data_IF_155947203255
#
_entry.id   IF_155947203255
#
_cell.length_a   1.000
_cell.length_b   1.000
_cell.length_c   1.000
_cell.angle_alpha   90.00
_cell.angle_beta   90.00
_cell.angle_gamma   90.00
#
_symmetry.space_group_name_H-M   'P 1'
#
loop_
_entity.id
_entity.type
_entity.pdbx_description
1 polymer ?
#
# COMPACT_ATOMS: atom_id res chain seq x y z
N UNK A 1 -8.42 21.68 -12.91
CA UNK A 1 -8.45 21.25 -14.11
C UNK A 1 -9.40 19.71 -13.88
N UNK A 2 -9.90 19.41 -14.84
CA UNK A 2 -11.16 18.48 -14.65
C UNK A 2 -10.52 17.27 -14.95
N UNK A 3 -11.27 16.11 -14.91
CA UNK A 3 -10.81 14.47 -15.76
C UNK A 3 -11.35 14.79 -17.23
N UNK A 4 -10.38 14.28 -17.44
CA UNK A 4 -10.66 14.24 -19.36
C UNK A 4 -12.14 13.96 -19.17
N UNK A 5 -13.25 13.22 -18.81
CA UNK A 5 -14.63 13.30 -19.06
C UNK A 5 -15.46 14.70 -18.58
N UNK A 6 -15.07 15.33 -18.03
CA UNK A 6 -15.25 17.15 -17.57
C UNK A 6 -16.04 16.94 -16.10
N UNK A 7 -16.02 15.07 -15.40
CA UNK A 7 -16.92 15.01 -14.24
C UNK A 7 -15.71 15.60 -12.85
N UNK A 8 -16.24 16.72 -12.48
CA UNK A 8 -16.03 16.72 -10.74
C UNK A 8 -15.58 15.99 -10.27
N UNK A 9 -16.20 15.28 -9.92
CA UNK A 9 -16.77 13.81 -8.98
C UNK A 9 -15.59 12.95 -9.14
N UNK A 10 -14.67 12.48 -10.16
CA UNK A 10 -13.91 11.69 -10.69
C UNK A 10 -13.05 12.11 -10.22
N UNK A 11 -12.04 11.08 -9.32
CA UNK A 11 -10.87 11.28 -8.44
C UNK A 11 -9.62 11.31 -9.84
N UNK A 12 -8.82 12.52 -9.80
CA UNK A 12 -8.17 12.66 -10.65
C UNK A 12 -6.25 12.83 -9.82
N UNK A 13 -5.42 11.51 -9.96
CA UNK A 13 -3.87 12.63 -9.78
C UNK A 13 -3.32 12.02 -11.08
N UNK A 14 -2.00 12.51 -10.98
CA UNK A 14 -0.69 12.28 -11.79
C UNK A 14 0.26 10.97 -11.90
N UNK A 15 0.34 10.49 -12.63
CA UNK A 15 1.89 9.42 -12.15
C UNK A 15 2.44 10.14 -12.42
N UNK A 16 3.06 9.50 -11.47
CA UNK A 16 4.15 10.38 -10.81
C UNK A 16 5.64 10.40 -11.34
N UNK A 17 6.04 9.06 -11.95
CA UNK A 17 7.32 9.17 -13.25
C UNK A 17 7.22 9.39 -14.77
N UNK A 18 6.59 9.91 -14.77
CA UNK A 18 5.92 10.09 -16.36
C UNK A 18 6.85 11.55 -16.73
N UNK A 19 7.93 11.73 -17.65
CA UNK A 19 8.40 12.76 -18.07
C UNK A 19 7.74 13.16 -19.35
N UNK A 20 7.53 14.33 -19.86
CA UNK A 20 7.69 15.19 -21.15
C UNK A 20 8.70 14.59 -22.39
N UNK A 21 8.57 14.31 -23.41
CA UNK A 21 9.64 13.23 -24.22
C UNK A 21 9.53 13.64 -25.39
N UNK A 22 9.81 15.28 -25.98
CA UNK A 22 10.02 15.66 -27.40
C UNK A 22 11.20 15.70 -27.48
N UNK A 23 11.14 15.76 -28.84
CA UNK A 23 12.27 16.66 -29.20
C UNK A 23 12.83 18.17 -28.78
N UNK A 24 11.93 19.29 -28.36
CA UNK A 24 12.07 20.28 -28.08
C UNK A 24 12.71 20.73 -26.37
N UNK A 25 12.00 19.19 -25.74
CA UNK A 25 12.24 19.71 -24.82
C UNK A 25 13.68 19.99 -24.04
N UNK A 26 14.42 19.65 -24.87
CA UNK A 26 16.36 19.65 -24.71
C UNK A 26 16.66 20.96 -24.93
N UNK A 27 15.27 21.45 -26.11
CA UNK A 27 15.94 23.09 -26.56
C UNK A 27 16.54 23.88 -25.62
N UNK A 28 17.54 24.78 -25.79
CA UNK A 28 18.11 25.78 -24.47
C UNK A 28 17.13 26.97 -24.72
N UNK A 29 16.22 26.88 -25.55
CA UNK A 29 14.78 27.79 -25.95
C UNK A 29 13.89 27.27 -25.94
N UNK A 30 13.34 25.85 -24.59
CA UNK A 30 12.29 25.45 -25.01
C UNK A 30 11.62 26.54 -24.45
N UNK A 31 10.43 27.38 -25.48
CA UNK A 31 9.90 28.44 -24.42
C UNK A 31 8.87 27.99 -23.89
N UNK A 32 8.33 29.29 -22.51
CA UNK A 32 7.85 28.79 -21.34
C UNK A 32 6.01 28.45 -22.27
N UNK A 33 5.68 28.90 -23.43
CA UNK A 33 4.87 28.32 -24.23
C UNK A 33 4.55 26.93 -24.15
N UNK A 34 5.66 26.27 -24.57
CA UNK A 34 5.82 24.49 -25.13
C UNK A 34 5.73 24.27 -24.03
N UNK A 35 6.36 24.21 -22.57
CA UNK A 35 6.54 24.30 -21.44
C UNK A 35 5.21 24.01 -20.99
N UNK A 36 4.21 24.85 -21.14
CA UNK A 36 2.91 25.53 -21.01
C UNK A 36 2.06 24.30 -21.50
N UNK A 37 2.06 23.72 -22.40
CA UNK A 37 1.17 23.28 -23.15
C UNK A 37 1.78 21.81 -23.52
N UNK A 38 2.94 21.13 -22.71
CA UNK A 38 3.74 20.35 -23.07
C UNK A 38 2.57 18.73 -22.34
N UNK A 39 1.98 19.36 -21.40
CA UNK A 39 0.75 18.14 -20.24
C UNK A 39 -0.31 18.34 -21.83
N UNK A 40 -0.55 18.45 -23.31
CA UNK A 40 -1.50 18.18 -24.00
C UNK A 40 -0.75 17.82 -25.42
N UNK A 41 0.03 17.96 -25.21
CA UNK A 41 1.00 18.26 -27.18
C UNK A 41 2.18 16.98 -26.60
N UNK A 42 2.77 17.06 -25.68
CA UNK A 42 4.18 16.07 -25.47
C UNK A 42 3.47 14.73 -25.34
N UNK A 43 4.19 13.95 -25.77
CA UNK A 43 3.97 12.31 -25.44
C UNK A 43 5.02 12.38 -23.93
N UNK A 44 4.52 11.14 -22.92
CA UNK A 44 5.71 10.96 -21.62
C UNK A 44 6.02 9.75 -21.72
N UNK A 45 7.25 9.75 -21.19
CA UNK A 45 8.13 8.27 -20.79
C UNK A 45 8.35 8.33 -19.24
N UNK A 46 8.51 7.50 -19.12
CA UNK A 46 8.46 6.31 -17.50
C UNK A 46 10.13 6.84 -17.65
N UNK A 47 10.21 7.28 -16.37
CA UNK A 47 11.75 7.84 -15.45
C UNK A 47 11.76 6.84 -13.96
N UNK A 48 11.72 5.51 -13.85
CA UNK A 48 11.45 5.17 -12.82
C UNK A 48 12.24 5.63 -11.59
N UNK A 49 11.54 6.21 -10.30
CA UNK A 49 12.08 6.55 -9.48
C UNK A 49 12.19 7.99 -9.01
N UNK A 50 12.07 9.14 -10.30
CA UNK A 50 11.97 10.09 -10.68
C UNK A 50 10.76 10.72 -10.64
N UNK A 51 10.14 11.54 -9.82
CA UNK A 51 8.79 12.10 -9.86
C UNK A 51 8.73 13.80 -10.54
N UNK A 52 8.16 13.53 -11.38
CA UNK A 52 7.32 14.66 -11.64
C UNK A 52 7.36 15.57 -10.81
N UNK A 53 7.56 16.73 -10.77
CA UNK A 53 6.72 17.64 -9.60
C UNK A 53 5.37 18.34 -10.20
N UNK A 54 4.84 18.24 -11.60
CA UNK A 54 3.75 18.23 -11.75
C UNK A 54 2.76 17.49 -11.11
N UNK A 55 3.20 16.39 -10.38
CA UNK A 55 2.06 15.79 -9.76
C UNK A 55 1.57 16.72 -8.50
N UNK A 56 2.24 17.47 -8.17
CA UNK A 56 2.01 18.32 -7.00
C UNK A 56 0.81 20.13 -8.18
N UNK A 57 0.68 19.98 -8.78
CA UNK A 57 0.01 20.67 -9.69
C UNK A 57 -1.78 20.02 -9.26
N UNK A 58 -2.05 18.61 -8.81
CA UNK A 58 -3.72 17.92 -8.80
C UNK A 58 -3.38 17.92 -7.08
N UNK A 59 -4.76 18.23 -6.26
CA UNK A 59 -4.35 18.04 -4.92
C UNK A 59 -5.23 16.44 -4.72
N UNK A 60 -5.48 15.51 -5.65
CA UNK A 60 -6.30 14.59 -5.57
C UNK A 60 -5.74 13.21 -4.48
N UNK A 61 -4.23 12.99 -4.89
CA UNK A 61 -3.56 11.99 -3.92
C UNK A 61 -3.08 12.87 -2.70
N UNK A 62 -2.62 14.30 -2.71
CA UNK A 62 -2.59 14.99 -1.04
C UNK A 62 -3.51 14.97 -0.56
N UNK A 63 -4.98 14.85 -1.11
CA UNK A 63 -6.68 14.73 -0.53
C UNK A 63 -6.44 13.84 0.25
N UNK A 64 -6.20 12.67 -0.71
CA UNK A 64 -6.86 11.41 -0.18
C UNK A 64 -5.62 10.95 1.27
N UNK A 65 -4.27 11.66 1.10
CA UNK A 65 -3.31 11.11 2.36
C UNK A 65 -3.71 12.09 3.67
N UNK A 66 -4.47 13.18 3.19
CA UNK A 66 -4.53 14.04 4.50
C UNK A 66 -5.99 13.76 4.81
N UNK A 67 -7.03 13.65 4.18
CA UNK A 67 -8.48 12.93 4.48
C UNK A 67 -8.18 12.09 5.78
N UNK A 68 -7.70 10.74 4.72
CA UNK A 68 -7.34 9.45 5.60
C UNK A 68 -6.78 9.61 6.95
N UNK A 69 -5.35 10.28 6.77
CA UNK A 69 -5.09 10.62 8.42
C UNK A 69 -5.79 11.50 9.18
N UNK A 70 -6.31 12.47 8.67
CA UNK A 70 -7.18 13.04 9.95
C UNK A 70 -7.90 12.47 10.08
N UNK A 71 -9.06 11.90 9.95
CA UNK A 71 -10.24 11.02 9.66
C UNK A 71 -9.68 9.80 11.29
N UNK A 72 -8.68 9.17 10.71
CA UNK A 72 -8.27 8.64 11.61
C UNK A 72 -7.65 9.26 13.06
N UNK A 73 -6.99 10.17 13.09
CA UNK A 73 -6.64 10.47 14.00
C UNK A 73 -7.18 11.59 15.07
N UNK A 74 -8.60 11.97 14.36
CA UNK A 74 -9.95 12.57 15.24
C UNK A 74 -10.59 11.64 15.57
N UNK A 75 -10.93 10.27 15.10
CA UNK A 75 -11.16 8.78 15.26
C UNK A 75 -10.82 8.23 16.94
N UNK A 76 -9.40 8.39 16.62
CA UNK A 76 -8.78 8.26 18.09
C UNK A 76 -8.86 8.81 19.27
N UNK A 77 -8.42 10.11 19.10
CA UNK A 77 -8.63 11.59 19.57
C UNK A 77 -10.28 11.50 20.27
N UNK A 78 -11.21 11.42 19.42
CA UNK A 78 -12.44 11.32 19.91
C UNK A 78 -12.73 10.22 21.00
N UNK A 79 -12.10 8.92 21.15
CA UNK A 79 -12.06 7.63 21.63
C UNK A 79 -11.24 7.82 23.22
N UNK A 80 -10.20 8.49 23.30
CA UNK A 80 -9.37 8.90 24.07
C UNK A 80 -10.01 10.27 24.51
N UNK A 81 -10.45 10.97 24.28
CA UNK A 81 -10.81 12.15 25.07
C UNK A 81 -12.18 12.33 25.48
N UNK A 82 -12.96 12.00 24.58
CA UNK A 82 -14.21 12.55 24.32
C UNK A 82 -14.52 13.40 24.04
N UNK A 83 -14.15 14.35 23.50
CA UNK A 83 -14.45 15.60 22.72
C UNK A 83 -15.14 15.98 21.67
N UNK A 84 -16.44 15.93 21.46
CA UNK A 84 -17.44 15.93 20.33
C UNK A 84 -16.72 17.04 19.57
N UNK A 85 -15.78 17.94 19.13
CA UNK A 85 -15.39 18.38 18.13
C UNK A 85 -14.49 17.39 17.04
N UNK A 86 -13.80 16.61 17.97
CA UNK A 86 -13.12 15.69 16.85
C UNK A 86 -14.08 14.33 15.99
N UNK A 87 -14.66 14.02 16.99
CA UNK A 87 -15.84 13.14 15.95
C UNK A 87 -16.53 14.05 15.21
N UNK A 88 -17.04 15.28 15.13
CA UNK A 88 -17.46 16.27 13.94
C UNK A 88 -16.50 16.37 13.54
N UNK A 89 -15.44 16.54 13.18
CA UNK A 89 -14.13 16.62 12.56
C UNK A 89 -14.13 15.80 11.37
N UNK A 90 -14.10 14.30 12.10
CA UNK A 90 -13.92 13.49 11.25
C UNK A 90 -15.45 12.99 10.35
N UNK A 91 -16.18 12.76 10.89
CA UNK A 91 -18.01 13.10 10.07
C UNK A 91 -17.73 13.99 9.02
N UNK A 92 -17.46 15.24 9.63
CA UNK A 92 -17.15 16.24 8.08
C UNK A 92 -16.20 15.96 6.59
N UNK A 93 -15.31 15.25 7.38
CA UNK A 93 -14.22 14.87 6.22
C UNK A 93 -14.52 13.10 5.40
N UNK A 94 -15.22 12.64 5.97
CA UNK A 94 -16.19 11.40 5.49
C UNK A 94 -17.13 11.95 4.88
N UNK A 95 -18.46 12.60 5.47
CA UNK A 95 -19.46 13.20 4.21
C UNK A 95 -18.73 14.32 3.31
N UNK A 96 -17.96 14.94 3.27
CA UNK A 96 -17.27 15.85 1.81
C UNK A 96 -16.51 15.14 1.18
N UNK A 97 -15.87 14.24 1.32
CA UNK A 97 -14.85 13.16 0.28
C UNK A 97 -15.60 12.12 0.12
N UNK A 98 -16.70 11.58 0.89
CA UNK A 98 -17.93 10.53 0.11
C UNK A 98 -19.26 10.90 -0.51
N UNK A 99 -19.44 11.33 0.16
CA UNK A 99 -21.01 11.39 0.99
C UNK A 99 -21.76 12.78 0.69
N UNK A 100 -21.14 13.96 0.68
CA UNK A 100 -21.75 14.97 0.26
C UNK A 100 -21.88 14.74 -1.39
N UNK A 101 -23.00 15.38 -1.84
CA UNK A 101 -23.27 15.61 -3.71
C UNK A 101 -22.58 16.55 -3.95
N UNK A 102 -22.48 17.12 -3.38
CA UNK A 102 -21.28 18.72 -3.79
C UNK A 102 -20.18 18.41 -3.90
N UNK A 103 -19.08 17.54 -3.10
CA UNK A 103 -17.94 17.48 -3.20
C UNK A 103 -17.20 16.23 -3.06
N UNK A 104 -18.37 14.80 -2.71
CA UNK A 104 -17.79 13.61 -3.21
C UNK A 104 -17.24 13.02 -4.14
N UNK A 105 -16.31 11.80 -4.04
CA UNK A 105 -15.86 11.44 -4.97
C UNK A 105 -16.81 10.43 -5.30
N UNK A 106 -16.49 10.22 -7.01
CA UNK A 106 -17.28 8.90 -7.36
C UNK A 106 -16.36 7.76 -7.21
N UNK A 107 -16.99 6.28 -6.73
CA UNK A 107 -16.47 5.21 -6.38
C UNK A 107 -15.47 4.70 -7.16
N UNK A 108 -14.73 5.25 -8.05
CA UNK A 108 -13.95 4.35 -9.17
C UNK A 108 -12.39 5.27 -8.97
N UNK A 109 -11.49 4.61 -9.57
CA UNK A 109 -9.80 5.92 -9.62
C UNK A 109 -9.66 5.58 -10.88
N UNK A 110 -10.80 5.87 -12.04
CA UNK A 110 -10.58 5.65 -13.48
C UNK A 110 -9.31 6.96 -14.04
N UNK A 111 -9.51 7.91 -13.39
CA UNK A 111 -8.22 8.84 -13.89
C UNK A 111 -7.09 8.62 -12.92
N UNK A 112 -7.04 7.79 -11.66
CA UNK A 112 -5.81 8.14 -10.74
C UNK A 112 -4.67 7.89 -11.41
N UNK A 113 -3.23 8.47 -11.27
CA UNK A 113 -2.25 8.22 -11.96
C UNK A 113 -2.44 8.57 -13.39
N UNK A 114 -3.39 9.61 -14.08
CA UNK A 114 -3.05 9.84 -15.58
C UNK A 114 -1.97 10.19 -15.91
N UNK A 115 -1.28 9.55 -17.10
CA UNK A 115 -0.20 10.44 -18.08
C UNK A 115 -1.09 10.68 -18.73
N UNK A 116 -0.08 11.90 -19.02
CA UNK A 116 -0.15 13.05 -19.57
C UNK A 116 0.46 13.33 -20.86
N UNK A 117 -0.11 13.95 -21.98
CA UNK A 117 -0.32 14.36 -23.23
C UNK A 117 -1.33 13.69 -23.59
N UNK A 118 -0.92 13.89 -25.38
CA UNK A 118 -1.79 13.21 -26.34
C UNK A 118 -1.96 11.84 -26.64
N UNK A 119 -2.80 11.59 -27.51
CA UNK A 119 -3.09 9.89 -27.21
C UNK A 119 -4.34 9.53 -26.73
N UNK A 120 -3.76 7.90 -25.95
CA UNK A 120 -5.12 7.46 -25.01
C UNK A 120 -4.84 6.89 -24.04
N UNK A 121 -3.25 7.36 -23.81
CA UNK A 121 -2.44 7.48 -22.31
C UNK A 121 -3.25 8.67 -21.86
N UNK A 122 -3.45 9.89 -22.16
CA UNK A 122 -4.27 11.06 -21.56
C UNK A 122 -5.57 10.91 -21.68
N UNK A 123 -6.50 9.84 -21.71
CA UNK A 123 -7.79 9.50 -21.70
C UNK A 123 -8.35 8.63 -20.05
N UNK A 124 -7.30 8.08 -20.37
CA UNK A 124 -7.87 7.25 -18.74
C UNK A 124 -6.28 6.68 -17.85
N UNK A 125 -6.69 6.84 -16.17
CA UNK A 125 -5.84 6.81 -15.29
C UNK A 125 -5.18 5.34 -16.09
N UNK A 126 -4.17 4.59 -15.30
CA UNK A 126 -3.27 3.66 -15.07
C UNK A 126 -3.46 2.78 -13.83
N UNK A 127 -2.75 1.48 -14.03
CA UNK A 127 -3.50 0.66 -12.89
C UNK A 127 -2.43 1.18 -11.59
N UNK A 128 -1.66 1.70 -11.17
CA UNK A 128 -1.06 2.33 -10.19
C UNK A 128 -1.91 3.22 -9.85
N UNK A 129 -2.76 4.07 -10.22
CA UNK A 129 -3.61 4.79 -9.43
C UNK A 129 -4.61 4.41 -8.08
N UNK A 130 -4.58 2.87 -8.45
CA UNK A 130 -5.58 1.83 -7.35
C UNK A 130 -4.35 2.54 -5.52
N UNK A 131 -2.92 3.00 -5.76
CA UNK A 131 -1.98 3.20 -4.76
C UNK A 131 -2.63 4.20 -4.01
N UNK A 132 -2.99 5.63 -4.78
CA UNK A 132 -3.95 6.15 -4.17
C UNK A 132 -4.77 6.27 -3.26
N UNK A 133 -5.75 5.20 -3.09
CA UNK A 133 -6.77 4.83 -2.27
C UNK A 133 -6.00 3.96 -1.21
N UNK A 134 -5.02 3.76 -0.95
CA UNK A 134 -4.12 3.25 -0.33
C UNK A 134 -5.28 3.30 0.96
N UNK A 135 -5.18 4.00 1.77
CA UNK A 135 -5.66 5.09 2.83
C UNK A 135 -6.79 4.48 3.38
N UNK A 136 -7.70 3.79 2.31
CA UNK A 136 -9.17 3.75 2.57
C UNK A 136 -8.77 2.79 4.27
N UNK A 137 -7.91 1.74 3.83
CA UNK A 137 -8.32 0.90 5.71
C UNK A 137 -7.96 1.76 6.79
N UNK A 138 -7.84 3.36 6.77
CA UNK A 138 -7.22 4.18 7.53
C UNK A 138 -8.89 4.87 7.84
N UNK A 139 -9.59 5.01 6.80
CA UNK A 139 -11.28 5.16 6.45
C UNK A 139 -11.94 4.31 7.62
N UNK A 140 -11.92 3.28 7.11
CA UNK A 140 -12.66 1.75 8.01
C UNK A 140 -12.50 1.86 9.12
N UNK A 141 -11.03 1.75 9.67
CA UNK A 141 -10.80 1.82 11.04
C UNK A 141 -11.47 2.80 11.58
N UNK A 142 -11.27 4.25 11.22
CA UNK A 142 -11.87 5.25 11.78
C UNK A 142 -13.17 5.14 12.34
N UNK A 143 -13.87 4.80 10.84
CA UNK A 143 -15.38 4.71 10.89
C UNK A 143 -15.76 3.81 12.18
N UNK A 144 -14.98 2.17 12.29
CA UNK A 144 -15.56 1.33 13.43
C UNK A 144 -15.15 2.40 14.47
N UNK A 145 -13.89 2.97 15.45
CA UNK A 145 -14.01 3.86 16.27
C UNK A 145 -15.27 4.41 16.45
N UNK A 146 -15.44 5.11 15.38
CA UNK A 146 -16.74 6.04 15.83
C UNK A 146 -17.97 5.22 16.20
N UNK A 147 -18.17 4.32 15.48
CA UNK A 147 -19.46 3.09 15.98
C UNK A 147 -19.03 2.72 17.13
N UNK A 148 -18.40 2.01 17.60
CA UNK A 148 -17.74 1.50 18.80
C UNK A 148 -17.64 2.63 19.67
N UNK A 149 -17.85 4.06 19.97
CA UNK A 149 -17.59 5.40 20.76
C UNK A 149 -19.35 5.96 20.66
N UNK A 150 -20.03 5.13 19.76
CA UNK A 150 -21.32 5.78 19.79
C UNK A 150 -21.30 7.14 19.27
N UNK A 151 -20.64 7.70 18.83
CA UNK A 151 -20.59 9.40 18.15
C UNK A 151 -21.60 9.58 17.53
N UNK A 152 -22.40 10.75 17.93
CA UNK A 152 -23.50 11.27 18.05
C UNK A 152 -23.20 11.98 16.11
N UNK A 153 -22.23 11.99 15.43
CA UNK A 153 -21.96 12.78 14.66
C UNK A 153 -21.77 11.55 13.46
N UNK A 154 -21.79 10.17 13.72
CA UNK A 154 -21.76 9.63 12.71
C UNK A 154 -22.89 8.90 12.68
N UNK A 155 -23.84 9.04 12.08
CA UNK A 155 -25.37 8.53 11.42
C UNK A 155 -25.55 6.95 11.54
N UNK A 156 -26.36 6.68 11.41
CA UNK A 156 -26.91 5.36 10.58
C UNK A 156 -27.55 5.12 9.15
N UNK A 157 -27.75 6.85 8.91
CA UNK A 157 -27.70 7.35 7.77
C UNK A 157 -26.83 7.60 6.69
N UNK A 158 -25.55 8.01 7.65
CA UNK A 158 -24.45 7.85 7.06
C UNK A 158 -23.69 7.13 6.67
N UNK A 159 -23.66 5.95 7.98
CA UNK A 159 -23.21 4.63 7.47
C UNK A 159 -23.40 3.63 6.77
N UNK A 160 -25.07 3.91 6.44
CA UNK A 160 -25.76 3.44 5.03
C UNK A 160 -25.29 3.49 4.22
N UNK A 161 -24.86 5.15 3.57
CA UNK A 161 -24.73 5.91 2.44
C UNK A 161 -22.93 5.45 2.29
N UNK A 162 -22.21 5.22 3.13
CA UNK A 162 -20.40 5.07 2.98
C UNK A 162 -20.85 3.06 2.74
N UNK A 163 -21.73 2.60 3.19
CA UNK A 163 -21.47 1.11 2.77
C UNK A 163 -21.69 0.85 1.35
N UNK A 164 -22.75 1.95 0.74
CA UNK A 164 -23.21 1.81 -0.19
C UNK A 164 -22.03 1.95 -1.79
N UNK A 165 -21.22 3.57 -1.03
CA UNK A 165 -19.83 3.87 -1.55
C UNK A 165 -19.43 2.93 -1.41
N UNK A 166 -19.10 2.07 -0.83
CA UNK A 166 -18.22 0.94 -0.52
C UNK A 166 -18.03 0.15 -1.16
N UNK A 167 -19.48 -0.52 -1.28
CA UNK A 167 -20.09 -1.81 -2.12
C UNK A 167 -19.65 -1.09 -3.46
N UNK A 168 -19.97 -0.38 -4.20
CA UNK A 168 -19.55 0.30 -5.29
C UNK A 168 -18.32 0.27 -5.47
N UNK A 169 -17.41 0.70 -5.10
CA UNK A 169 -15.98 0.47 -4.97
C UNK A 169 -15.30 -0.82 -5.09
N UNK A 170 -15.91 -1.28 -4.41
CA UNK A 170 -15.34 -2.89 -3.84
C UNK A 170 -16.01 -3.84 -5.44
N UNK A 171 -16.98 -3.36 -6.00
CA UNK A 171 -17.67 -3.89 -7.14
C UNK A 171 -16.38 -3.39 -8.73
N UNK A 172 -16.34 -1.78 -8.35
CA UNK A 172 -15.52 -1.82 -9.54
C UNK A 172 -14.05 -2.02 -9.55
N UNK A 173 -13.39 -2.36 -8.31
CA UNK A 173 -12.29 -2.84 -8.33
C UNK A 173 -12.06 -4.11 -8.72
N UNK A 174 -12.73 -4.55 -8.35
CA UNK A 174 -13.10 -6.15 -8.87
C UNK A 174 -13.31 -5.90 -10.14
N UNK A 175 -14.60 -5.49 -11.24
CA UNK A 175 -14.22 -5.75 -12.52
C UNK A 175 -14.10 -4.72 -13.71
N UNK A 176 -13.94 -3.72 -13.02
CA UNK A 176 -12.75 -2.23 -14.33
C UNK A 176 -11.36 -3.13 -14.73
N UNK A 177 -10.72 -2.98 -16.04
CA UNK A 177 -10.05 -3.45 -16.15
C UNK A 177 -8.51 -3.12 -15.32
N UNK A 178 -8.81 -1.42 -14.99
CA UNK A 178 -7.86 -1.07 -13.80
C UNK A 178 -7.30 -1.93 -12.85
N UNK A 179 -8.35 -2.81 -12.21
CA UNK A 179 -8.73 -3.33 -10.87
C UNK A 179 -8.20 -4.92 -11.44
N UNK A 180 -8.50 -5.43 -12.94
CA UNK A 180 -8.03 -6.22 -13.23
C UNK A 180 -6.82 -6.78 -13.52
N UNK A 181 -6.11 -5.33 -13.80
CA UNK A 181 -4.85 -5.29 -14.17
C UNK A 181 -3.83 -4.41 -12.92
N UNK A 182 -3.95 -4.23 -11.90
CA UNK A 182 -3.45 -4.07 -10.86
C UNK A 182 -3.33 -5.37 -9.89
N UNK A 183 -4.64 -6.39 -10.18
CA UNK A 183 -4.45 -7.62 -9.18
C UNK A 183 -3.54 -8.59 -10.38
N UNK A 184 -3.11 -8.62 -11.37
CA UNK A 184 -2.34 -9.67 -12.20
C UNK A 184 -0.91 -8.81 -11.63
N UNK A 185 -0.61 -7.88 -11.02
CA UNK A 185 1.18 -7.46 -10.80
C UNK A 185 1.71 -7.99 -9.84
N UNK A 186 2.84 -8.77 -9.55
CA UNK A 186 3.65 -9.54 -9.02
C UNK A 186 4.08 -8.91 -7.62
N UNK A 187 4.11 -7.50 -7.52
CA UNK A 187 4.76 -6.69 -6.85
C UNK A 187 3.57 -5.67 -5.58
N UNK A 188 4.03 -4.94 -5.01
CA UNK A 188 3.74 -3.89 -4.33
C UNK A 188 2.32 -3.23 -4.65
N UNK A 189 2.14 -2.86 -6.21
CA UNK A 189 0.78 -3.16 -6.39
C UNK A 189 -0.45 -3.95 -6.10
N UNK A 190 0.05 -5.41 -6.21
CA UNK A 190 -1.01 -6.56 -5.82
C UNK A 190 -1.58 -5.87 -4.05
N UNK A 191 -0.09 -6.43 -3.48
CA UNK A 191 -0.27 -5.93 -2.12
C UNK A 191 -1.29 -5.44 -0.75
N UNK A 192 -1.17 -4.01 -2.13
CA UNK A 192 -2.15 -2.82 -1.68
C UNK A 192 -3.30 -3.08 -2.54
N UNK A 193 -3.67 -3.39 -3.52
CA UNK A 193 -4.65 -4.02 -4.05
C UNK A 193 -5.82 -4.72 -2.99
N UNK A 194 -5.40 -6.19 -2.45
CA UNK A 194 -5.76 -6.82 -1.75
C UNK A 194 -6.10 -6.14 -0.01
N UNK A 195 -5.40 -5.00 0.03
CA UNK A 195 -5.43 -4.55 1.14
C UNK A 195 -6.71 -3.45 1.30
N UNK A 196 -6.96 -3.19 0.00
CA UNK A 196 -8.25 -2.30 0.02
C UNK A 196 -9.38 -3.12 -0.59
N UNK A 197 -9.25 -4.30 -1.32
CA UNK A 197 -10.00 -5.22 -1.25
C UNK A 197 -10.79 -6.15 0.02
N UNK A 198 -9.41 -6.19 0.63
CA UNK A 198 -10.57 -7.04 2.26
C UNK A 198 -10.93 -6.12 2.90
N UNK A 199 -10.29 -5.16 3.20
CA UNK A 199 -10.98 -3.52 3.53
C UNK A 199 -12.54 -3.27 3.42
N UNK A 200 -12.61 -3.28 1.86
CA UNK A 200 -14.00 -2.58 1.61
C UNK A 200 -15.04 -3.78 1.79
N UNK A 201 -14.45 -5.46 1.73
CA UNK A 201 -15.44 -6.79 2.09
C UNK A 201 -15.60 -6.94 3.72
N UNK A 202 -14.59 -6.55 4.60
CA UNK A 202 -15.18 -6.46 5.91
C UNK A 202 -15.85 -4.95 6.14
N UNK A 203 -15.62 -4.11 5.77
CA UNK A 203 -16.54 -2.93 5.76
C UNK A 203 -18.03 -3.18 5.41
N UNK A 204 -18.18 -4.04 4.38
CA UNK A 204 -19.68 -4.43 3.78
C UNK A 204 -20.25 -5.43 4.57
N UNK A 205 -19.50 -6.13 5.43
CA UNK A 205 -19.90 -7.11 6.32
C UNK A 205 -19.93 -8.66 5.65
N UNK A 206 -19.07 -8.73 4.44
CA UNK A 206 -18.66 -9.24 3.59
C UNK A 206 -17.31 -10.49 4.23
N UNK A 207 -17.72 -10.77 5.23
CA UNK A 207 -15.98 -11.43 6.03
C UNK A 207 -15.34 -12.98 5.22
N UNK A 208 -16.31 -13.55 4.35
CA UNK A 208 -16.08 -14.70 4.20
C UNK A 208 -15.53 -14.39 3.25
N UNK A 209 -15.51 -13.24 2.20
CA UNK A 209 -14.81 -13.11 1.28
C UNK A 209 -13.99 -12.27 1.60
N UNK A 210 -13.61 -11.59 2.72
CA UNK A 210 -12.21 -10.73 2.81
C UNK A 210 -11.24 -11.88 3.62
N UNK A 211 -11.88 -12.98 4.23
CA UNK A 211 -11.00 -14.26 4.32
C UNK A 211 -10.10 -14.63 2.78
N UNK A 212 -11.65 -14.78 2.25
CA UNK A 212 -11.22 -15.37 1.15
C UNK A 212 -10.12 -14.70 0.12
N UNK A 213 -10.48 -13.54 -0.54
CA UNK A 213 -9.19 -12.88 -0.84
C UNK A 213 -7.77 -12.67 -0.34
N UNK A 214 -7.92 -12.18 1.37
CA UNK A 214 -6.12 -12.60 1.99
C UNK A 214 -5.95 -13.93 1.28
N UNK A 215 -6.23 -14.92 1.83
CA UNK A 215 -6.02 -16.15 1.91
C UNK A 215 -5.53 -16.63 0.46
N UNK A 216 -6.12 -16.25 -0.78
CA UNK A 216 -5.45 -16.08 -2.18
C UNK A 216 -4.00 -15.47 -2.41
N UNK A 217 -4.46 -14.15 -1.71
CA UNK A 217 -2.84 -13.21 -1.65
C UNK A 217 -1.62 -14.27 -1.07
N UNK A 218 -2.01 -14.51 0.01
CA UNK A 218 -0.86 -15.36 0.68
C UNK A 218 -0.54 -16.36 0.11
N UNK A 219 -1.37 -17.42 -0.23
CA UNK A 219 -1.09 -18.53 -1.17
C UNK A 219 -0.81 -18.67 -2.30
N UNK A 220 -0.81 -17.22 -3.05
CA UNK A 220 -0.10 -17.08 -4.46
C UNK A 220 1.12 -15.99 -4.78
N UNK A 221 0.27 -14.45 -4.59
CA UNK A 221 0.59 -13.48 -4.96
C UNK A 221 2.41 -13.32 -4.13
N UNK A 222 1.98 -13.43 -2.65
CA UNK A 222 2.77 -13.69 -1.53
C UNK A 222 3.95 -14.63 -1.60
N UNK A 223 3.91 -15.89 -2.22
CA UNK A 223 4.56 -16.84 -2.82
C UNK A 223 5.68 -16.43 -2.85
N UNK A 224 5.52 -15.86 -4.13
CA UNK A 224 7.31 -15.36 -4.53
C UNK A 224 7.32 -14.02 -4.70
N UNK A 225 7.01 -13.07 -3.41
CA UNK A 225 7.50 -12.11 -3.16
C UNK A 225 8.38 -11.87 -2.27
N UNK A 226 9.04 -12.83 -1.76
CA UNK A 226 10.01 -13.02 -0.76
C UNK A 226 11.28 -14.04 -1.22
N UNK A 227 12.49 -13.79 -1.24
CA UNK A 227 13.54 -14.82 -1.48
C UNK A 227 14.14 -15.53 0.12
N UNK A 228 14.56 -16.38 -0.08
CA UNK A 228 15.12 -16.81 1.60
C UNK A 228 16.11 -16.16 2.07
N UNK A 229 16.62 -14.96 0.95
CA UNK A 229 17.39 -14.09 2.05
C UNK A 229 16.22 -12.93 2.47
N UNK A 230 14.77 -13.14 2.32
CA UNK A 230 14.12 -11.94 2.87
C UNK A 230 14.22 -10.81 1.71
N UNK A 231 14.81 -10.48 0.84
CA UNK A 231 14.45 -9.63 -0.19
C UNK A 231 13.81 -10.03 -0.46
N UNK A 232 13.02 -8.43 -1.39
CA UNK A 232 12.00 -8.46 -1.94
C UNK A 232 12.72 -8.23 -3.50
N UNK A 233 12.48 -9.81 -4.50
CA UNK A 233 13.07 -9.35 -5.83
C UNK A 233 12.29 -8.02 -6.62
N UNK A 234 10.84 -8.22 -7.02
CA UNK A 234 10.52 -7.47 -7.99
C UNK A 234 10.79 -5.73 -7.07
N UNK A 235 10.87 -5.15 -5.99
CA UNK A 235 11.38 -4.27 -5.60
C UNK A 235 12.74 -4.06 -5.19
N UNK A 236 13.43 -4.61 -5.20
CA UNK A 236 14.57 -4.85 -5.58
C UNK A 236 15.86 -4.18 -6.62
N UNK A 237 14.76 -4.86 -8.01
CA UNK A 237 15.28 -4.31 -8.94
C UNK A 237 14.72 -2.83 -9.48
N UNK A 238 14.23 -2.06 -8.76
CA UNK A 238 13.86 -0.56 -8.70
C UNK A 238 14.60 0.82 -8.43
N UNK A 239 14.35 1.41 -9.23
CA UNK A 239 15.73 2.46 -9.10
C UNK A 239 15.27 3.14 -7.58
N UNK A 240 14.97 2.63 -6.48
CA UNK A 240 14.79 3.29 -5.20
C UNK A 240 14.14 2.46 -4.19
N UNK A 241 15.20 0.80 -4.16
CA UNK A 241 14.94 -0.27 -3.31
C UNK A 241 14.55 -0.45 -2.28
N UNK A 242 15.38 0.46 -1.24
CA UNK A 242 14.86 0.79 0.07
C UNK A 242 13.63 1.21 0.11
N UNK A 243 13.00 2.25 -0.45
CA UNK A 243 11.89 2.34 -0.49
C UNK A 243 10.41 1.76 -0.64
N UNK A 244 10.49 0.89 -2.53
CA UNK A 244 9.97 -0.05 -2.34
C UNK A 244 9.57 -1.25 -1.76
N UNK A 245 11.22 -1.67 -0.31
CA UNK A 245 11.13 -2.63 0.19
C UNK A 245 9.99 -2.01 1.43
N UNK A 246 10.03 -1.02 1.99
CA UNK A 246 9.12 -0.59 3.02
C UNK A 246 7.84 -0.54 2.24
N UNK A 247 8.05 -0.13 1.31
CA UNK A 247 6.35 0.26 0.52
C UNK A 247 5.90 -0.89 0.63
N UNK A 248 6.07 -2.27 0.17
CA UNK A 248 5.29 -3.53 0.11
C UNK A 248 5.51 -4.11 1.20
N UNK A 249 6.03 -3.76 2.50
CA UNK A 249 5.95 -4.47 3.94
C UNK A 249 4.95 -3.45 4.48
N UNK A 250 4.69 -2.43 4.35
CA UNK A 250 3.32 -1.61 4.55
C UNK A 250 2.21 -2.09 4.15
N UNK A 251 1.94 -2.99 2.97
CA UNK A 251 0.84 -3.42 2.59
C UNK A 251 0.88 -5.07 3.44
N UNK A 252 2.16 -5.91 2.88
CA UNK A 252 2.07 -6.86 3.61
C UNK A 252 1.44 -7.09 5.35
N UNK A 253 1.92 -6.37 5.82
CA UNK A 253 1.73 -6.26 7.48
C UNK A 253 0.34 -5.79 7.31
N UNK A 254 -0.70 -4.43 6.12
CA UNK A 254 -1.58 -4.47 6.55
C UNK A 254 -2.14 -5.39 6.56
N UNK A 255 -2.10 -6.42 5.06
CA UNK A 255 -2.76 -7.84 4.74
C UNK A 255 -2.94 -9.01 5.97
N UNK A 256 -1.86 -8.90 6.39
CA UNK A 256 -1.29 -9.72 7.69
C UNK A 256 -2.40 -9.38 9.33
N UNK A 257 -2.19 -7.66 9.30
CA UNK A 257 -3.29 -7.37 10.31
C UNK A 257 -4.37 -7.33 10.10
N UNK A 258 -5.34 -7.24 8.68
CA UNK A 258 -6.51 -7.23 8.59
C UNK A 258 -6.97 -9.19 8.32
N UNK A 259 -6.13 -10.14 8.22
CA UNK A 259 -6.62 -11.30 9.07
C UNK A 259 -6.62 -11.53 9.95
N UNK A 260 -5.61 -11.30 11.22
CA UNK A 260 -5.25 -11.57 12.55
C UNK A 260 -6.93 -10.88 13.17
N UNK A 261 -7.37 -9.90 12.45
CA UNK A 261 -8.62 -9.22 13.08
C UNK A 261 -10.10 -10.12 12.54
N UNK A 262 -9.64 -11.14 11.32
CA UNK A 262 -10.34 -12.26 10.86
C UNK A 262 -10.35 -13.61 12.00
N UNK A 263 -9.02 -13.46 12.34
CA UNK A 263 -9.09 -14.88 13.11
C UNK A 263 -7.83 -15.68 12.41
N UNK A 264 -6.96 -14.85 11.39
CA UNK A 264 -6.22 -16.03 10.45
C UNK A 264 -4.97 -15.54 10.99
N UNK A 265 -4.12 -16.44 10.92
CA UNK A 265 -2.53 -15.99 11.44
C UNK A 265 -1.60 -16.41 9.94
N UNK A 266 -1.65 -14.52 9.54
CA UNK A 266 -1.03 -14.77 8.05
C UNK A 266 0.33 -14.44 8.46
N UNK A 267 0.70 -13.80 9.82
CA UNK A 267 1.88 -13.51 10.12
C UNK A 267 2.96 -15.07 10.13
N UNK A 268 2.53 -16.13 10.22
CA UNK A 268 2.86 -17.44 9.75
C UNK A 268 3.22 -17.90 8.49
N UNK A 269 2.83 -16.83 7.42
CA UNK A 269 2.54 -17.30 5.80
C UNK A 269 3.98 -17.29 5.41
N UNK A 270 4.29 -18.37 4.82
CA UNK A 270 5.63 -18.54 4.29
C UNK A 270 5.80 -18.48 2.69
N UNK A 271 6.49 -17.57 2.12
CA UNK A 271 6.91 -17.77 0.63
C UNK A 271 7.72 -19.28 0.20
N UNK A 272 7.24 -19.44 -0.97
CA UNK A 272 7.88 -20.75 -1.66
C UNK A 272 9.35 -20.80 -1.04
N UNK A 273 10.10 -20.21 -0.83
CA UNK A 273 11.09 -20.10 -0.12
C UNK A 273 11.51 -20.52 1.43
N UNK A 274 10.00 -20.28 1.86
CA UNK A 274 10.25 -20.53 3.45
C UNK A 274 10.43 -19.04 4.53
N UNK A 275 10.67 -18.26 3.67
CA UNK A 275 10.73 -16.70 4.53
C UNK A 275 9.54 -16.18 4.84
N UNK A 276 9.42 -15.11 5.77
CA UNK A 276 8.09 -14.55 6.24
C UNK A 276 7.84 -12.93 6.23
N UNK A 277 7.20 -12.84 6.55
CA UNK A 277 7.00 -10.92 6.79
C UNK A 277 8.49 -10.75 7.59
N UNK A 278 8.57 -11.05 8.84
CA UNK A 278 9.67 -11.09 9.60
C UNK A 278 11.45 -11.03 9.01
N UNK A 279 11.14 -12.20 8.08
CA UNK A 279 12.46 -12.40 7.44
C UNK A 279 12.39 -11.43 6.87
N UNK A 280 11.89 -10.94 5.85
CA UNK A 280 11.91 -9.15 4.83
C UNK A 280 12.44 -8.18 5.72
N UNK A 281 11.52 -7.78 6.77
CA UNK A 281 11.94 -6.78 7.64
C UNK A 281 13.57 -6.52 8.04
N UNK A 282 13.53 -8.35 8.66
CA UNK A 282 15.24 -8.32 9.02
C UNK A 282 15.96 -8.02 8.10
N UNK A 283 15.70 -8.64 6.80
CA UNK A 283 16.56 -8.15 5.45
C UNK A 283 16.50 -6.70 5.41
N UNK A 284 15.36 -6.00 5.61
CA UNK A 284 15.61 -4.51 5.17
C UNK A 284 16.48 -3.88 6.14
N UNK A 285 16.15 -4.29 7.50
CA UNK A 285 17.59 -3.97 8.30
C UNK A 285 18.33 -3.79 8.21
N UNK A 286 18.94 -4.77 7.46
CA UNK A 286 20.37 -5.15 7.34
C UNK A 286 21.03 -4.21 5.79
N UNK A 287 19.99 -3.76 5.17
CA UNK A 287 20.56 -2.93 3.78
C UNK A 287 21.08 -1.51 4.03
N UNK A 288 22.11 -0.90 3.60
CA UNK A 288 22.50 -0.01 3.47
C UNK A 288 21.41 1.06 2.76
N UNK A 289 20.73 2.10 3.26
CA UNK A 289 19.81 3.01 2.67
C UNK A 289 20.22 3.64 1.28
N UNK A 290 21.47 4.14 1.62
CA UNK A 290 22.25 4.96 0.60
C UNK A 290 21.47 6.27 0.94
N UNK A 291 20.97 7.39 0.09
CA UNK A 291 20.71 8.39 -0.18
C UNK A 291 18.84 8.15 0.02
N UNK A 292 18.34 7.09 0.31
CA UNK A 292 17.12 7.06 0.92
C UNK A 292 16.59 6.96 2.11
N UNK A 293 15.31 7.40 2.11
CA UNK A 293 15.09 7.16 3.89
C UNK A 293 14.52 6.50 4.91
N UNK A 294 15.59 6.10 5.48
CA UNK A 294 16.14 5.03 6.66
C UNK A 294 14.49 5.12 7.18
N UNK A 295 14.28 6.17 7.38
CA UNK A 295 12.96 6.27 8.65
C UNK A 295 11.47 5.25 7.93
N UNK A 296 11.26 5.27 7.24
CA UNK A 296 10.49 4.45 6.40
C UNK A 296 10.16 3.08 6.93
N UNK A 297 11.13 2.95 7.55
CA UNK A 297 11.23 1.16 7.82
C UNK A 297 10.66 1.05 9.74
N UNK A 298 10.77 2.27 10.39
CA UNK A 298 10.33 2.38 11.43
C UNK A 298 8.83 1.74 11.75
N UNK A 299 7.79 1.77 10.97
CA UNK A 299 6.72 1.86 10.97
C UNK A 299 6.77 -0.28 10.94
N UNK A 300 7.19 -0.81 10.05
CA UNK A 300 7.41 -2.02 9.74
C UNK A 300 8.12 -2.61 10.85
N UNK A 301 9.02 -2.14 11.28
CA UNK A 301 9.83 -2.67 12.97
C UNK A 301 9.04 -2.84 13.88
N UNK A 302 8.38 -1.78 14.41
CA UNK A 302 7.18 -1.62 15.58
C UNK A 302 6.54 -2.85 14.97
N UNK A 303 5.98 -2.68 13.94
CA UNK A 303 4.61 -3.84 13.96
C UNK A 303 5.65 -5.49 13.87
N UNK A 304 6.51 -5.33 13.43
CA UNK A 304 7.03 -7.20 13.14
C UNK A 304 7.40 -7.15 14.94
N UNK A 305 7.39 -6.58 15.88
CA UNK A 305 8.24 -6.56 16.98
C UNK A 305 7.09 -6.82 17.79
N UNK A 306 6.12 -6.35 17.70
CA UNK A 306 4.51 -6.73 18.24
C UNK A 306 4.14 -8.04 17.79
N UNK A 307 4.12 -8.02 16.63
CA UNK A 307 3.79 -8.95 15.89
C UNK A 307 4.26 -10.96 16.26
N UNK A 308 5.68 -10.54 16.50
CA UNK A 308 6.88 -11.74 16.52
C UNK A 308 7.19 -11.78 17.67
N UNK A 309 7.57 -10.46 18.68
CA UNK A 309 8.51 -10.27 20.12
C UNK A 309 9.68 -9.86 20.07
N UNK A 310 10.80 -9.09 20.56
CA UNK A 310 11.35 -8.85 20.59
C UNK A 310 12.99 -9.07 21.28
N UNK A 311 13.12 -10.88 21.61
CA UNK A 311 13.58 -11.49 22.71
C UNK A 311 14.95 -11.15 22.90
N UNK A 312 15.79 -10.81 21.82
CA UNK A 312 17.31 -10.24 22.15
C UNK A 312 17.46 -8.65 21.41
N UNK A 313 16.60 -7.80 21.96
CA UNK A 313 16.13 -6.10 21.90
C UNK A 313 16.41 -5.77 20.58
N UNK A 314 16.60 -6.25 19.27
CA UNK A 314 17.36 -6.00 18.17
C UNK A 314 16.18 -4.78 17.15
N UNK A 315 15.03 -5.53 17.54
CA UNK A 315 14.06 -4.02 16.84
C UNK A 315 14.19 -3.25 17.28
N UNK A 316 13.98 -3.16 18.87
CA UNK A 316 14.27 -1.92 19.72
C UNK A 316 15.47 -0.99 19.56
N UNK A 317 16.53 -2.10 19.34
CA UNK A 317 18.05 -1.23 19.27
C UNK A 317 17.84 -0.23 17.72
N UNK A 318 17.38 -1.27 16.92
CA UNK A 318 17.15 -0.77 16.03
C UNK A 318 16.26 0.66 15.47
N UNK A 319 15.43 0.81 15.97
CA UNK A 319 14.00 2.11 16.07
C UNK A 319 14.54 3.16 17.18
N UNK A 320 15.55 3.07 18.08
CA UNK A 320 16.31 3.65 18.98
C UNK A 320 17.30 4.67 18.60
N UNK A 321 18.17 3.94 17.36
CA UNK A 321 19.40 4.39 16.32
C UNK A 321 18.53 5.11 15.68
N UNK A 322 17.70 4.63 14.73
CA UNK A 322 16.98 5.65 13.47
C UNK A 322 15.67 6.39 14.01
N UNK A 323 15.74 6.32 14.96
CA UNK A 323 14.23 7.27 15.19
C UNK A 323 13.99 7.24 17.05
N UNK A 324 15.33 8.07 17.55
CA UNK A 324 15.67 7.63 19.34
C UNK A 324 14.29 8.11 19.94
N UNK A 325 13.32 8.78 19.89
CA UNK A 325 11.43 8.88 20.34
C UNK A 325 10.71 7.88 19.25
N UNK A 326 11.15 7.20 19.33
CA UNK A 326 10.33 6.25 18.26
C UNK A 326 8.73 5.58 19.38
N UNK A 327 9.15 5.56 20.61
CA UNK A 327 7.94 5.31 21.46
C UNK A 327 6.83 6.40 21.36
N UNK A 328 7.58 7.71 20.95
CA UNK A 328 6.22 8.88 20.79
C UNK A 328 5.88 9.06 19.71
N UNK A 329 6.35 8.45 18.95
CA UNK A 329 5.76 8.29 17.69
C UNK A 329 3.82 7.48 17.24
N UNK A 330 3.33 8.42 16.22
CA UNK A 330 2.47 8.27 15.97
C UNK A 330 1.96 6.32 15.81
N UNK A 331 3.02 5.44 15.22
CA UNK A 331 3.09 4.27 14.01
C UNK A 331 3.19 3.38 15.46
N UNK A 332 4.07 3.65 16.82
CA UNK A 332 3.95 3.06 18.05
C UNK A 332 2.76 2.80 18.18
N UNK A 333 2.29 3.65 18.68
CA UNK A 333 0.61 3.31 19.59
C UNK A 333 -0.01 2.74 19.06
N UNK A 334 -0.41 2.50 17.61
CA UNK A 334 -1.24 1.65 16.78
C UNK A 334 -0.41 0.00 16.37
N UNK A 335 0.48 -0.21 16.49
CA UNK A 335 1.81 -1.11 16.70
C UNK A 335 1.72 -2.18 17.91
N UNK A 336 0.88 -2.47 18.59
CA UNK A 336 0.85 -2.64 19.92
C UNK A 336 0.82 -4.83 19.86
N UNK A 337 1.46 -5.55 20.63
CA UNK A 337 0.94 -6.69 20.78
C UNK A 337 -0.68 -7.50 20.94
N UNK A 338 -1.02 -6.68 21.77
CA UNK A 338 -2.87 -6.79 21.99
C UNK A 338 -3.52 -7.12 21.10
N UNK A 339 -3.37 -5.91 19.94
CA UNK A 339 -3.90 -5.86 18.78
C UNK A 339 -3.60 -6.98 17.53
N UNK A 340 -3.15 -7.75 18.33
CA UNK A 340 -2.56 -8.96 17.06
C UNK A 340 -2.76 -10.28 17.89
N UNK A 341 -4.18 -10.68 18.66
CA UNK A 341 -4.15 -12.16 19.41
C UNK A 341 -3.81 -13.14 18.90
N UNK A 342 -3.87 -13.25 17.43
CA UNK A 342 -2.94 -14.51 16.40
C UNK A 342 -1.90 -14.35 16.33
N UNK A 343 -0.84 -13.45 16.30
CA UNK A 343 0.46 -13.56 16.11
C UNK A 343 1.49 -14.54 17.12
N UNK A 344 2.26 -14.75 16.08
CA UNK A 344 3.47 -15.39 16.65
C UNK A 344 3.61 -15.10 18.28
N UNK A 345 3.67 -13.95 18.81
CA UNK A 345 4.11 -13.21 19.64
C UNK A 345 3.09 -13.16 20.72
N UNK A 346 1.69 -13.16 20.52
CA UNK A 346 0.82 -13.03 21.26
C UNK A 346 0.55 -14.64 22.25
N UNK A 347 1.40 -15.68 21.91
CA UNK A 347 0.87 -17.37 22.31
C UNK A 347 2.93 -17.08 23.00
N UNK A 348 3.07 -16.68 23.61
CA UNK A 348 4.33 -16.82 24.03
C UNK A 348 4.54 -16.78 25.64
N UNK A 349 3.50 -18.00 25.91
CA UNK A 349 3.47 -18.46 27.53
C UNK A 349 4.14 -19.98 27.39
N UNK A 350 5.03 -20.50 26.44
CA UNK A 350 5.44 -21.84 26.47
C UNK A 350 5.93 -22.02 24.79
N UNK A 351 7.07 -21.51 25.45
CA UNK A 351 8.48 -21.50 24.37
C UNK A 351 8.34 -22.55 23.62
N UNK A 352 7.48 -23.66 22.77
CA UNK A 352 7.47 -25.08 22.43
C UNK A 352 7.41 -24.77 20.74
N UNK A 353 8.70 -25.20 20.76
CA UNK A 353 9.41 -25.75 18.96
C UNK A 353 9.26 -24.31 18.12
N UNK A 354 10.76 -24.51 18.37
CA UNK A 354 11.76 -23.49 16.95
C UNK A 354 11.39 -24.76 16.17
N UNK A 355 10.37 -24.34 15.02
CA UNK A 355 10.46 -25.04 13.72
C UNK A 355 11.54 -24.80 12.73
N UNK A 356 12.98 -25.43 13.17
CA UNK A 356 13.72 -26.07 12.42
C UNK A 356 13.57 -26.43 11.20
N UNK A 357 12.60 -26.66 10.19
CA UNK A 357 12.53 -27.13 9.25
C UNK A 357 13.40 -26.15 8.22
N UNK A 358 14.84 -27.18 8.49
CA UNK A 358 15.99 -26.77 7.71
C UNK A 358 15.52 -27.63 6.35
N UNK A 359 14.73 -26.68 5.89
CA UNK A 359 14.51 -28.04 4.12
C UNK A 359 15.61 -27.60 3.77
N UNK A 360 15.45 -28.59 2.55
CA UNK A 360 16.75 -28.22 1.40
C UNK A 360 16.60 -27.13 0.61
N UNK A 361 18.05 -26.90 0.51
CA UNK A 361 17.67 -25.39 -0.37
C UNK A 361 16.74 -25.23 -1.54
N UNK A 362 15.71 -24.66 -1.97
CA UNK A 362 14.79 -24.56 -2.52
C UNK A 362 15.45 -24.14 -3.65
N UNK A 363 15.61 -25.00 -5.07
CA UNK A 363 16.65 -23.96 -5.93
C UNK A 363 15.66 -23.12 -6.68
N UNK A 364 16.48 -22.03 -6.88
CA UNK A 364 15.50 -20.87 -7.85
C UNK A 364 14.48 -21.29 -8.66
N UNK A 365 13.25 -20.57 -8.86
CA UNK A 365 12.22 -20.97 -9.73
C UNK A 365 11.90 -19.84 -10.24
N UNK A 366 11.37 -19.51 -11.32
CA UNK A 366 10.74 -18.38 -11.76
C UNK A 366 9.45 -18.03 -11.05
N UNK A 367 9.15 -16.98 -10.37
CA UNK A 367 7.67 -16.53 -9.70
C UNK A 367 6.84 -16.86 -11.23
N UNK A 368 5.64 -17.45 -10.91
CA UNK A 368 4.63 -17.65 -11.43
C UNK A 368 4.22 -16.61 -12.49
N UNK A 369 4.02 -16.18 -12.21
CA UNK A 369 3.97 -14.57 -13.28
C UNK A 369 4.28 -14.75 -14.56
N UNK A 370 5.21 -15.17 -14.29
CA UNK A 370 6.33 -15.46 -15.73
C UNK A 370 5.61 -16.38 -16.75
N UNK A 371 5.10 -17.43 -16.19
CA UNK A 371 4.60 -18.53 -16.82
C UNK A 371 3.50 -18.21 -18.28
N UNK A 372 3.15 -16.80 -17.95
CA UNK A 372 2.17 -15.89 -19.02
C UNK A 372 3.32 -15.04 -20.09
N UNK A 373 4.57 -14.86 -20.06
CA UNK A 373 5.41 -14.18 -20.66
C UNK A 373 6.64 -13.84 -20.15
N UNK A 374 7.37 -13.40 -21.30
CA UNK A 374 9.21 -13.47 -20.92
C UNK A 374 9.29 -12.16 -19.92
N UNK A 375 8.44 -11.17 -19.79
CA UNK A 375 8.76 -9.85 -19.24
C UNK A 375 7.42 -9.65 -17.73
N UNK A 376 7.14 -8.79 -17.72
CA UNK A 376 6.37 -8.46 -16.41
C UNK A 376 6.19 -6.97 -16.02
N UNK A 377 4.73 -6.56 -16.24
CA UNK A 377 5.08 -5.41 -16.01
C UNK A 377 4.95 -5.31 -14.58
N UNK A 378 5.39 -4.33 -13.91
CA UNK A 378 5.57 -4.12 -12.00
C UNK A 378 5.36 -2.51 -11.23
N UNK A 379 5.29 -1.64 -12.72
CA UNK A 379 5.05 0.20 -12.56
C UNK A 379 4.83 0.47 -14.00
N UNK A 380 3.46 1.68 -13.93
CA UNK A 380 3.51 1.31 -15.78
C UNK A 380 4.43 2.09 -16.25
N UNK A 381 4.70 1.33 -17.57
CA UNK A 381 5.87 1.12 -18.62
C UNK A 381 7.29 0.51 -17.82
N UNK A 382 7.13 0.19 -16.80
CA UNK A 382 8.11 -0.57 -16.16
C UNK A 382 8.13 -2.02 -16.61
N UNK A 383 9.14 -2.74 -17.28
CA UNK A 383 8.69 -4.31 -17.12
C UNK A 383 10.07 -5.32 -16.72
N UNK A 384 10.37 -6.21 -16.00
CA UNK A 384 11.10 -6.97 -15.57
C UNK A 384 10.94 -8.68 -16.31
N UNK A 385 12.14 -9.40 -16.33
CA UNK A 385 12.16 -10.43 -16.53
C UNK A 385 12.41 -11.18 -15.24
N UNK A 386 12.38 -12.69 -16.01
CA UNK A 386 12.61 -13.62 -14.90
C UNK A 386 14.47 -13.13 -14.26
N UNK A 387 15.37 -13.51 -15.59
CA UNK A 387 16.64 -13.61 -15.30
C UNK A 387 17.19 -12.28 -14.73
N UNK A 388 16.43 -10.93 -15.05
CA UNK A 388 16.80 -9.63 -13.89
C UNK A 388 16.57 -10.10 -12.44
N UNK A 389 15.54 -11.08 -12.27
CA UNK A 389 15.09 -10.95 -10.59
C UNK A 389 16.17 -12.36 -10.08
N UNK A 390 16.40 -13.01 -10.74
CA UNK A 390 17.45 -14.50 -10.43
C UNK A 390 17.84 -13.94 -9.47
N UNK A 391 19.26 -12.85 -9.60
CA UNK A 391 20.09 -12.98 -8.37
C UNK A 391 19.81 -12.15 -7.17
N UNK A 392 18.69 -11.78 -7.43
CA UNK A 392 17.62 -11.70 -5.75
C UNK A 392 17.22 -12.46 -4.93
N UNK A 393 16.78 -13.52 -5.60
CA UNK A 393 16.30 -15.32 -5.49
C UNK A 393 17.53 -15.80 -5.15
N UNK A 394 18.63 -15.94 -5.33
CA UNK A 394 19.90 -16.78 -4.94
C UNK A 394 20.69 -15.98 -4.13
N UNK A 395 20.21 -14.66 -3.30
CA UNK A 395 21.09 -14.05 -2.12
C UNK A 395 20.91 -15.12 -0.71
N UNK A 396 21.92 -15.40 -0.49
CA UNK A 396 22.06 -16.14 1.50
C UNK A 396 20.86 -15.56 2.28
N UNK A 397 20.33 -16.27 3.28
CA UNK A 397 19.90 -15.72 4.30
C UNK A 397 20.75 -14.55 5.21
N UNK A 398 20.04 -13.92 5.58
CA UNK A 398 21.03 -12.61 6.70
C UNK A 398 21.67 -13.74 7.64
N UNK A 399 23.02 -13.33 7.65
CA UNK A 399 23.83 -13.75 8.65
C UNK A 399 24.68 -15.38 8.30
N UNK A 400 24.38 -15.92 7.02
CA UNK A 400 24.88 -17.08 6.20
C UNK A 400 26.18 -17.09 6.34
#
# INVERSE_FOLDING_TARGET
>A
MLPPNGNPHDYLSWAPYHWPDCNWCNAKQAREEYLRNAWTTCPYAVRDGKVNPDVLTLTGSKSMVHMSQSVLYNAISYVIQGGQSFSQQASSFLDTFFLEPATSINPNVNFGQLVRGPGPKGRIGTFTGILDLRGMVKVVNAIAMLMYAKSPHWTDQKHAAMRNWMGQYRSWLETSSLGKEVASKPNNHASFYISQLAVTNIYVGDLQRAQGVLQKYFNSTFSDQIAISGEQPFEAVRTRPFHYRCFNLEAMITNAKLGDELGMNFWKAKSKYGATIQTAVDYAMAQNPKDEDVTELAPHVAAVAAAYGDPSGKYAAFLRRIVPDYQGQPFWYYDQAQALPNSPGARSSNPSAGDSSGGSPVSFQCPAVFDLGEDVEIDDGVFVTCDQLRPFYELPPVGA
#
